data_IF_849804146908
#
_entry.id   IF_849804146908
#
_cell.length_a   1.000
_cell.length_b   1.000
_cell.length_c   1.000
_cell.angle_alpha   90.00
_cell.angle_beta   90.00
_cell.angle_gamma   90.00
#
_symmetry.space_group_name_H-M   'P 1'
#
loop_
_entity.id
_entity.type
_entity.pdbx_description
1 polymer ?
#
# COMPACT_ATOMS: atom_id res chain seq x y z
N UNK A 1 9.42 41.10 -10.74
CA UNK A 1 8.35 41.17 -9.30
C UNK A 1 9.47 39.50 -8.39
N UNK A 2 9.52 39.76 -7.40
CA UNK A 2 10.54 38.96 -6.59
C UNK A 2 9.97 37.71 -6.24
N UNK A 3 9.74 37.08 -6.62
CA UNK A 3 9.41 35.65 -5.80
C UNK A 3 10.26 35.24 -4.74
N UNK A 4 10.30 35.20 -3.03
CA UNK A 4 10.82 34.75 -2.35
C UNK A 4 10.26 33.84 -1.61
N UNK A 5 11.11 32.19 -2.14
CA UNK A 5 10.67 31.12 -1.80
C UNK A 5 11.61 31.12 -0.23
N UNK A 6 10.71 31.26 0.84
CA UNK A 6 11.40 30.28 2.11
C UNK A 6 10.73 29.30 2.27
N UNK A 7 11.89 28.35 2.12
CA UNK A 7 11.58 26.97 2.49
C UNK A 7 12.54 26.93 4.08
N UNK A 8 11.57 27.33 5.29
CA UNK A 8 11.30 27.36 5.98
C UNK A 8 12.15 26.00 6.54
N UNK A 9 12.47 25.45 7.32
CA UNK A 9 12.48 24.03 7.77
C UNK A 9 12.06 24.48 9.56
N UNK A 10 11.47 24.83 10.05
CA UNK A 10 10.62 24.77 11.51
C UNK A 10 9.40 25.34 11.21
N UNK A 11 8.67 24.42 11.12
CA UNK A 11 7.44 24.49 11.98
C UNK A 11 6.79 23.69 12.23
N UNK A 12 6.28 22.89 13.55
CA UNK A 12 5.55 21.91 13.53
C UNK A 12 4.23 21.84 14.19
N UNK A 13 3.36 22.85 13.61
CA UNK A 13 1.95 22.87 13.71
C UNK A 13 1.15 23.20 12.67
N UNK A 14 0.95 21.91 11.53
CA UNK A 14 -0.80 22.27 11.46
C UNK A 14 -0.45 23.40 9.73
N UNK A 15 -1.61 23.16 9.01
CA UNK A 15 -1.85 22.34 7.83
C UNK A 15 -1.95 22.96 6.33
N UNK A 16 -2.37 21.87 5.55
CA UNK A 16 -2.34 22.47 4.13
C UNK A 16 -1.94 23.45 2.99
N UNK A 17 -1.28 22.75 2.62
CA UNK A 17 -0.99 23.48 0.82
C UNK A 17 -1.32 22.71 -0.10
N UNK A 18 -2.41 22.44 -0.92
CA UNK A 18 -2.64 21.94 -2.51
C UNK A 18 -2.17 22.97 -3.11
N UNK A 19 -0.35 22.94 -3.27
CA UNK A 19 -0.03 23.85 -4.17
C UNK A 19 -0.48 23.58 -5.57
N UNK A 20 -1.40 24.27 -6.32
CA UNK A 20 -1.74 24.85 -7.18
C UNK A 20 -0.53 24.99 -8.10
N UNK A 21 0.14 24.42 -8.66
CA UNK A 21 1.43 24.92 -9.25
C UNK A 21 0.75 26.08 -10.50
N UNK A 22 0.10 26.73 -11.04
CA UNK A 22 0.27 27.60 -12.58
C UNK A 22 1.66 27.63 -13.24
N UNK A 23 2.41 26.65 -13.70
CA UNK A 23 3.47 26.73 -14.57
C UNK A 23 2.79 27.95 -16.05
N UNK A 24 2.75 28.65 -15.91
CA UNK A 24 2.91 29.49 -16.97
C UNK A 24 4.78 29.80 -16.79
N UNK A 25 5.13 29.28 -18.53
CA UNK A 25 6.47 29.01 -19.10
C UNK A 25 6.58 30.84 -19.42
N UNK A 26 7.84 31.49 -18.31
CA UNK A 26 8.56 31.97 -18.20
C UNK A 26 9.67 31.39 -18.94
N UNK A 27 9.93 32.00 -20.49
CA UNK A 27 11.57 31.66 -21.28
C UNK A 27 12.55 32.37 -21.04
N UNK A 28 12.15 33.07 -19.69
CA UNK A 28 13.58 34.11 -19.34
C UNK A 28 13.89 34.38 -18.31
N UNK A 29 14.92 33.43 -17.80
CA UNK A 29 15.41 33.93 -16.28
C UNK A 29 16.62 33.32 -16.36
N UNK A 30 17.89 33.47 -16.82
CA UNK A 30 19.26 33.04 -15.91
C UNK A 30 19.90 33.35 -14.42
N UNK A 31 18.72 33.59 -13.51
CA UNK A 31 19.25 33.69 -12.37
C UNK A 31 18.89 32.40 -11.45
N UNK A 32 19.91 32.18 -11.15
CA UNK A 32 20.66 30.68 -10.51
C UNK A 32 19.92 30.50 -9.68
N UNK A 33 19.50 29.86 -9.38
CA UNK A 33 18.43 29.91 -7.72
C UNK A 33 19.69 30.04 -6.42
N UNK A 34 19.61 30.90 -6.22
CA UNK A 34 20.80 30.99 -4.40
C UNK A 34 19.65 30.32 -3.95
N UNK A 35 20.56 29.64 -2.94
CA UNK A 35 20.40 28.77 -1.91
C UNK A 35 19.57 27.66 -2.18
N UNK A 36 19.89 27.10 -3.33
CA UNK A 36 19.49 25.36 -3.71
C UNK A 36 21.20 24.72 -3.13
N UNK A 37 20.62 23.40 -2.76
CA UNK A 37 21.72 22.26 -2.06
C UNK A 37 23.04 22.35 -2.92
N UNK A 38 23.86 22.37 -3.05
CA UNK A 38 24.92 22.14 -3.99
C UNK A 38 25.61 21.29 -3.42
N UNK A 39 25.82 20.38 -2.57
CA UNK A 39 26.32 19.22 -1.97
C UNK A 39 26.12 18.08 -3.08
N UNK A 40 26.69 16.74 -2.67
CA UNK A 40 25.98 15.76 -3.46
C UNK A 40 25.07 14.85 -2.87
N UNK A 41 24.15 14.32 -3.28
CA UNK A 41 22.86 13.32 -3.20
C UNK A 41 23.29 12.12 -2.30
N UNK A 42 22.86 11.98 -1.21
CA UNK A 42 23.32 10.70 -0.22
C UNK A 42 22.22 10.08 0.73
N UNK A 43 21.91 9.17 0.80
CA UNK A 43 21.23 8.26 1.63
C UNK A 43 21.38 8.87 2.97
N UNK A 44 20.48 9.38 3.93
CA UNK A 44 20.75 10.15 4.99
C UNK A 44 21.55 8.87 6.09
N UNK A 45 22.43 9.42 7.23
CA UNK A 45 23.19 8.70 8.40
C UNK A 45 22.36 7.94 8.87
N UNK A 46 20.86 7.87 9.30
CA UNK A 46 19.96 7.45 9.74
C UNK A 46 19.74 6.05 8.19
N UNK A 47 19.72 6.10 7.83
CA UNK A 47 19.73 5.00 6.59
C UNK A 47 20.66 4.15 6.20
N UNK A 48 21.65 4.88 6.12
CA UNK A 48 22.99 4.33 6.05
C UNK A 48 23.46 3.55 7.18
N UNK A 49 22.59 3.54 8.66
CA UNK A 49 23.10 3.23 9.49
C UNK A 49 22.27 1.40 9.95
N UNK A 50 20.82 1.87 9.15
CA UNK A 50 20.78 0.40 8.92
C UNK A 50 20.30 -0.17 7.35
N UNK A 51 21.10 0.00 6.43
CA UNK A 51 21.19 -0.42 5.62
C UNK A 51 21.17 -1.93 4.95
N UNK A 52 21.98 -2.12 5.65
CA UNK A 52 22.01 -3.64 5.75
C UNK A 52 21.15 -4.64 5.93
N UNK A 53 19.88 -3.95 6.38
CA UNK A 53 18.96 -4.60 7.29
C UNK A 53 18.00 -4.55 6.07
N UNK A 54 17.31 -5.03 5.03
CA UNK A 54 16.05 -4.41 4.29
C UNK A 54 14.85 -4.89 4.99
N UNK A 55 14.50 -5.19 6.09
CA UNK A 55 13.57 -5.53 7.26
C UNK A 55 14.07 -3.56 7.82
N UNK A 56 14.81 -3.45 8.34
CA UNK A 56 14.61 -2.00 9.20
C UNK A 56 14.43 -0.95 8.46
N UNK A 57 14.97 -1.22 7.00
CA UNK A 57 15.02 -0.09 5.90
C UNK A 57 13.08 -0.04 5.77
N UNK A 58 12.62 -1.34 5.75
CA UNK A 58 11.49 -1.48 5.18
C UNK A 58 10.65 -0.85 6.76
N UNK A 59 10.98 -0.81 8.12
CA UNK A 59 10.30 -0.26 9.02
C UNK A 59 10.85 1.56 9.04
N UNK A 60 12.12 1.65 8.38
CA UNK A 60 11.94 3.30 8.49
C UNK A 60 11.05 4.30 7.53
N UNK A 61 10.65 2.97 6.49
CA UNK A 61 9.27 4.43 5.58
C UNK A 61 8.01 3.93 6.12
N UNK A 62 7.87 2.61 6.30
CA UNK A 62 6.66 2.59 7.21
C UNK A 62 6.51 1.75 8.25
N UNK A 63 7.13 3.38 9.48
CA UNK A 63 7.07 2.56 10.95
C UNK A 63 6.29 1.96 11.93
N UNK A 64 7.08 0.90 13.14
CA UNK A 64 5.79 0.13 13.57
C UNK A 64 4.58 1.16 14.07
N UNK A 65 4.51 2.09 14.56
CA UNK A 65 3.56 3.37 14.89
C UNK A 65 1.74 2.85 13.62
N UNK A 66 2.66 3.40 12.73
CA UNK A 66 1.76 3.43 11.05
C UNK A 66 1.00 1.79 11.12
N UNK A 67 1.87 0.68 11.56
CA UNK A 67 0.99 -0.88 11.35
C UNK A 67 0.56 -1.05 12.53
N UNK A 68 1.00 -0.61 13.54
CA UNK A 68 -0.25 -0.61 14.55
C UNK A 68 -1.29 0.37 14.32
N UNK A 69 -1.52 1.43 13.63
CA UNK A 69 -2.75 1.88 13.29
C UNK A 69 -3.84 1.53 12.42
N UNK A 70 -2.52 0.97 11.22
CA UNK A 70 -3.72 0.03 9.94
C UNK A 70 -4.06 -1.54 10.93
N UNK A 71 -3.52 -1.75 11.68
CA UNK A 71 -4.16 -3.23 12.14
C UNK A 71 -5.13 -2.90 13.78
N UNK A 72 -5.11 -1.76 14.37
CA UNK A 72 -6.47 -1.19 14.77
C UNK A 72 -7.75 -0.97 14.30
N UNK A 73 -7.11 -0.13 12.97
CA UNK A 73 -8.24 0.20 11.60
C UNK A 73 -9.05 -0.63 10.71
N UNK A 74 -7.99 -2.05 10.85
CA UNK A 74 -8.68 -2.94 10.09
C UNK A 74 -9.26 -3.86 10.69
N UNK A 75 -9.17 -4.28 12.39
CA UNK A 75 -9.75 -4.88 13.28
C UNK A 75 -11.23 -4.02 13.86
N UNK A 76 -11.24 -2.30 13.53
CA UNK A 76 -12.51 -1.99 13.54
C UNK A 76 -13.46 -1.87 12.48
N UNK A 77 -12.87 -2.44 11.06
CA UNK A 77 -13.47 -2.04 9.78
C UNK A 77 -13.96 -3.39 9.89
N UNK A 78 -13.36 -4.42 10.51
CA UNK A 78 -14.09 -5.75 10.55
C UNK A 78 -15.51 -5.74 11.03
N UNK A 79 -15.17 -5.33 12.76
CA UNK A 79 -16.24 -5.28 13.35
C UNK A 79 -17.07 -4.48 12.78
N UNK A 80 -17.21 -3.72 12.36
CA UNK A 80 -18.51 -2.53 11.55
C UNK A 80 -19.30 -3.47 10.21
N UNK A 81 -17.95 -4.50 10.12
CA UNK A 81 -18.61 -5.36 8.40
C UNK A 81 -19.82 -6.48 8.48
N UNK A 82 -19.26 -7.30 10.02
CA UNK A 82 -19.73 -8.55 10.68
C UNK A 82 -21.30 -8.98 10.30
N UNK A 83 -22.30 -7.67 10.49
CA UNK A 83 -23.40 -8.15 9.74
C UNK A 83 -23.64 -7.90 8.25
N UNK A 84 -23.02 -7.34 7.81
CA UNK A 84 -23.44 -6.99 6.33
C UNK A 84 -22.73 -8.17 5.69
N UNK A 85 -21.36 -8.38 6.17
CA UNK A 85 -20.51 -9.92 5.90
C UNK A 85 -21.41 -10.95 5.71
N UNK A 86 -22.47 -11.39 7.26
CA UNK A 86 -22.85 -12.64 7.69
C UNK A 86 -24.68 -12.58 6.52
N UNK A 87 -24.80 -11.33 6.64
CA UNK A 87 -25.97 -11.42 5.88
C UNK A 87 -25.82 -11.86 4.25
N UNK A 88 -24.46 -11.19 3.19
CA UNK A 88 -24.13 -11.91 2.18
C UNK A 88 -23.67 -12.76 2.06
N UNK A 89 -22.67 -14.04 3.35
CA UNK A 89 -22.41 -15.18 3.38
C UNK A 89 -23.87 -16.14 3.30
N UNK A 90 -24.82 -15.42 3.81
CA UNK A 90 -25.82 -16.25 3.89
C UNK A 90 -26.65 -16.62 2.61
N UNK A 91 -26.75 -15.40 2.23
CA UNK A 91 -27.01 -15.40 0.60
C UNK A 91 -26.39 -16.21 -0.40
N UNK A 92 -25.08 -16.29 -0.22
CA UNK A 92 -24.00 -16.74 -1.34
C UNK A 92 -24.88 -18.38 -0.71
N UNK A 93 -25.14 -18.84 0.31
CA UNK A 93 -25.05 -20.24 1.30
C UNK A 93 -26.50 -20.78 0.45
N UNK A 94 -27.48 -19.93 0.35
CA UNK A 94 -28.96 -20.13 0.47
C UNK A 94 -28.98 -20.16 -1.44
N UNK A 95 -28.22 -19.51 -2.76
CA UNK A 95 -27.61 -19.96 -3.69
C UNK A 95 -27.15 -21.20 -4.21
N UNK A 96 -26.12 -21.50 -3.30
CA UNK A 96 -25.98 -23.03 -3.11
C UNK A 96 -26.34 -23.96 -3.01
N UNK A 97 -27.77 -23.97 -1.83
CA UNK A 97 -28.23 -25.00 -1.30
C UNK A 97 -29.50 -25.14 -2.43
N UNK A 98 -29.69 -23.80 -3.01
CA UNK A 98 -30.53 -24.27 -4.64
C UNK A 98 -30.44 -25.13 -5.26
N UNK A 99 -28.99 -25.31 -5.69
CA UNK A 99 -27.93 -25.83 -6.26
C UNK A 99 -27.88 -27.33 -6.07
N UNK A 100 -27.56 -27.39 -4.68
CA UNK A 100 -27.14 -28.74 -4.12
C UNK A 100 -27.97 -28.90 -2.94
N UNK A 101 -28.81 -29.93 -2.62
CA UNK A 101 -29.50 -30.07 -1.61
C UNK A 101 -28.86 -30.43 -0.14
N UNK A 102 -27.14 -30.69 0.05
CA UNK A 102 -27.32 -31.06 0.89
C UNK A 102 -26.02 -29.87 1.54
N UNK A 103 -26.07 -28.75 1.12
CA UNK A 103 -25.39 -27.58 1.26
C UNK A 103 -26.22 -26.95 2.81
N UNK A 104 -25.65 -27.10 3.89
CA UNK A 104 -26.11 -26.40 4.97
C UNK A 104 -26.36 -25.01 5.04
N UNK A 105 -26.63 -24.50 5.66
CA UNK A 105 -27.20 -22.64 5.48
C UNK A 105 -27.35 -22.22 7.26
N UNK A 106 -25.95 -21.77 7.36
CA UNK A 106 -26.20 -20.95 9.09
C UNK A 106 -27.11 -20.13 9.06
N UNK A 107 -27.30 -20.37 10.57
CA UNK A 107 -27.74 -18.96 10.56
C UNK A 107 -27.25 -17.85 10.58
N UNK A 108 -28.06 -16.41 10.39
CA UNK A 108 -27.17 -14.85 10.64
C UNK A 108 -26.60 -14.62 12.22
N UNK A 109 -27.02 -15.45 13.13
CA UNK A 109 -27.09 -15.54 14.51
C UNK A 109 -25.15 -15.79 14.71
N UNK A 110 -24.88 -17.19 13.63
CA UNK A 110 -24.21 -18.16 13.88
C UNK A 110 -22.71 -17.72 13.23
N UNK A 111 -23.13 -17.09 11.52
CA UNK A 111 -22.03 -16.59 11.21
C UNK A 111 -21.65 -15.41 11.48
N UNK A 112 -22.54 -14.64 12.23
CA UNK A 112 -22.16 -13.27 13.23
C UNK A 112 -21.35 -13.23 14.07
N UNK A 113 -21.54 -14.58 15.31
CA UNK A 113 -20.88 -15.00 15.81
C UNK A 113 -19.32 -15.77 15.63
N UNK A 114 -19.28 -15.95 14.31
CA UNK A 114 -17.98 -17.22 13.73
C UNK A 114 -17.19 -16.02 14.05
N UNK A 115 -17.56 -14.68 13.16
CA UNK A 115 -16.75 -13.91 12.75
C UNK A 115 -16.25 -13.18 13.61
N UNK A 116 -17.08 -12.91 14.99
CA UNK A 116 -16.05 -12.08 15.86
C UNK A 116 -15.69 -12.61 16.61
N UNK A 117 -15.70 -14.03 16.88
CA UNK A 117 -14.56 -15.05 17.43
C UNK A 117 -13.16 -15.02 16.25
N UNK A 118 -13.00 -14.61 15.62
CA UNK A 118 -11.50 -14.17 14.37
C UNK A 118 -10.91 -13.65 15.17
N UNK A 119 -9.98 -14.49 15.14
CA UNK A 119 -8.67 -13.21 15.63
C UNK A 119 -8.45 -12.34 15.64
N UNK A 120 -7.84 -11.31 15.93
CA UNK A 120 -7.82 -9.71 15.80
C UNK A 120 -6.31 -9.67 14.72
N UNK A 121 -6.22 -9.14 14.27
CA UNK A 121 -5.10 -8.91 12.77
C UNK A 121 -3.88 -7.87 13.61
N UNK A 122 -3.19 -8.82 14.12
CA UNK A 122 -1.61 -7.89 14.84
C UNK A 122 -0.33 -7.79 13.93
N UNK A 123 -0.27 -6.33 13.50
CA UNK A 123 0.94 -5.71 13.20
C UNK A 123 1.70 -6.67 12.51
N UNK A 124 2.08 -7.33 12.84
CA UNK A 124 3.00 -8.32 11.98
C UNK A 124 2.99 -9.20 11.15
N UNK A 125 1.57 -9.71 11.09
CA UNK A 125 0.47 -9.86 10.13
C UNK A 125 0.38 -9.07 8.79
N UNK A 126 0.00 -8.25 9.10
CA UNK A 126 0.13 -7.19 8.16
C UNK A 126 1.54 -7.17 7.15
N UNK A 127 2.82 -6.81 8.24
CA UNK A 127 3.93 -6.91 7.61
C UNK A 127 4.21 -8.36 6.72
N UNK A 128 3.45 -9.40 7.63
CA UNK A 128 3.81 -10.89 6.68
C UNK A 128 3.08 -10.88 5.12
N UNK A 129 2.04 -10.52 5.53
CA UNK A 129 1.11 -10.29 3.96
C UNK A 129 1.44 -9.44 2.96
N UNK A 130 2.18 -8.38 3.41
CA UNK A 130 2.38 -7.39 2.06
C UNK A 130 3.66 -7.78 1.91
N UNK A 131 4.61 -8.53 2.70
CA UNK A 131 6.02 -9.59 2.33
C UNK A 131 5.73 -10.51 0.74
N UNK A 132 4.07 -11.46 1.14
CA UNK A 132 3.82 -12.17 0.54
C UNK A 132 3.36 -11.83 -1.04
N UNK A 133 2.76 -10.61 -0.55
CA UNK A 133 2.21 -9.56 -2.44
C UNK A 133 3.44 -9.52 -2.73
N UNK A 134 4.72 -8.84 -2.22
CA UNK A 134 6.39 -8.57 -2.71
C UNK A 134 7.00 -9.96 -3.55
N UNK A 135 6.55 -10.88 -2.43
CA UNK A 135 7.46 -12.06 -3.20
C UNK A 135 7.12 -12.23 -4.03
N UNK A 136 5.43 -12.09 -4.41
CA UNK A 136 4.41 -12.37 -5.75
C UNK A 136 5.40 -11.62 -7.01
N UNK A 137 5.26 -10.25 -6.47
CA UNK A 137 5.71 -9.27 -7.43
C UNK A 137 7.30 -9.70 -8.29
N UNK A 138 7.89 -10.18 -7.68
CA UNK A 138 8.97 -10.90 -7.95
C UNK A 138 9.31 -12.38 -8.85
N UNK A 139 8.26 -13.12 -9.15
CA UNK A 139 8.02 -14.20 -10.00
C UNK A 139 7.30 -13.54 -11.27
N UNK A 140 7.91 -13.71 -12.02
CA UNK A 140 7.95 -13.40 -13.48
C UNK A 140 7.10 -14.29 -14.40
N UNK A 141 5.73 -15.15 -13.52
CA UNK A 141 5.22 -16.14 -14.83
C UNK A 141 4.23 -14.66 -14.75
N UNK A 142 3.56 -13.36 -15.35
CA UNK A 142 2.73 -12.64 -15.01
C UNK A 142 1.35 -13.11 -16.12
N UNK A 143 1.38 -14.00 -16.59
CA UNK A 143 0.47 -14.30 -18.18
C UNK A 143 -0.65 -15.39 -17.67
N UNK A 144 -0.71 -15.80 -16.35
CA UNK A 144 -1.59 -16.86 -15.90
C UNK A 144 -2.39 -16.50 -14.68
N UNK A 145 -2.38 -15.37 -14.68
CA UNK A 145 -2.82 -15.34 -13.23
C UNK A 145 -3.83 -14.13 -12.98
N UNK A 146 -4.23 -13.25 -13.77
CA UNK A 146 -5.13 -12.17 -13.87
C UNK A 146 -6.89 -12.91 -13.67
N UNK A 147 -6.78 -14.28 -13.90
CA UNK A 147 -8.21 -14.95 -13.92
C UNK A 147 -8.41 -15.56 -12.29
N UNK A 148 -7.27 -15.89 -11.57
CA UNK A 148 -6.88 -16.63 -10.23
C UNK A 148 -7.12 -16.07 -8.69
N UNK A 149 -7.93 -14.98 -8.58
CA UNK A 149 -8.06 -14.80 -6.87
C UNK A 149 -9.81 -15.63 -6.57
N UNK A 150 -10.38 -16.22 -7.34
CA UNK A 150 -11.43 -17.21 -7.28
C UNK A 150 -11.18 -18.48 -6.64
N UNK A 151 -10.00 -18.94 -7.16
CA UNK A 151 -9.76 -20.59 -6.70
C UNK A 151 -9.34 -21.24 -6.02
N UNK A 152 -9.60 -21.75 -4.61
CA UNK A 152 -8.53 -22.02 -3.69
C UNK A 152 -7.59 -23.55 -3.66
N UNK A 153 -8.05 -23.79 -4.74
CA UNK A 153 -7.11 -24.80 -5.84
C UNK A 153 -5.66 -24.54 -6.50
N UNK A 154 -5.81 -22.96 -6.84
CA UNK A 154 -4.33 -22.63 -7.85
C UNK A 154 -3.08 -21.95 -6.66
N UNK A 155 -3.90 -21.54 -5.57
CA UNK A 155 -2.59 -20.99 -4.43
C UNK A 155 -2.42 -21.94 -4.40
N UNK A 156 -3.22 -23.51 -3.97
CA UNK A 156 -2.07 -24.75 -3.13
C UNK A 156 -0.91 -24.97 -4.34
N UNK A 157 -0.95 -24.44 -5.46
CA UNK A 157 -0.19 -24.87 -6.51
C UNK A 157 1.26 -23.39 -6.79
N UNK A 158 0.70 -22.67 -6.53
CA UNK A 158 1.53 -21.07 -7.13
C UNK A 158 2.35 -21.54 -5.92
N UNK A 159 1.62 -21.45 -4.19
CA UNK A 159 2.76 -21.49 -2.95
C UNK A 159 3.98 -22.64 -3.01
N UNK A 160 3.31 -23.79 -3.84
CA UNK A 160 4.20 -24.80 -3.80
C UNK A 160 5.17 -24.70 -4.79
N UNK A 161 5.19 -23.84 -5.65
CA UNK A 161 6.44 -23.16 -6.89
C UNK A 161 6.74 -21.96 -6.12
N UNK A 162 6.40 -20.75 -5.13
CA UNK A 162 6.98 -20.24 -4.77
C UNK A 162 8.03 -20.96 -3.69
N UNK A 163 7.78 -21.79 -2.78
CA UNK A 163 8.46 -22.00 -2.02
C UNK A 163 9.80 -22.98 -2.78
N UNK A 164 9.28 -23.85 -3.59
CA UNK A 164 10.58 -24.41 -4.41
C UNK A 164 11.78 -23.53 -5.07
N UNK A 165 10.88 -22.17 -5.49
CA UNK A 165 12.27 -21.34 -6.26
C UNK A 165 12.64 -20.63 -5.41
N UNK A 166 12.65 -20.51 -3.92
CA UNK A 166 12.90 -19.87 -2.75
C UNK A 166 14.06 -20.84 -2.02
N UNK A 167 14.17 -22.31 -2.49
CA UNK A 167 15.56 -23.01 -1.70
C UNK A 167 16.72 -23.06 -2.57
N UNK A 168 16.98 -22.09 -3.83
CA UNK A 168 17.65 -21.69 -4.53
C UNK A 168 18.55 -20.86 -4.45
N UNK A 169 18.08 -20.02 -3.92
CA UNK A 169 18.54 -18.48 -3.85
C UNK A 169 19.16 -17.76 -2.81
N UNK A 170 19.90 -17.05 -2.36
CA UNK A 170 20.59 -17.18 -0.80
C UNK A 170 20.15 -15.94 -0.39
N UNK A 171 20.11 -16.20 0.95
CA UNK A 171 19.65 -14.68 1.95
C UNK A 171 18.80 -13.45 1.72
N UNK A 172 17.85 -13.73 0.73
CA UNK A 172 17.44 -12.56 -0.20
C UNK A 172 15.87 -12.34 1.14
N UNK A 173 15.65 -11.03 0.73
CA UNK A 173 14.21 -10.80 1.46
C UNK A 173 12.88 -11.35 1.19
N UNK A 174 12.62 -12.33 -0.04
CA UNK A 174 12.06 -13.15 -0.46
C UNK A 174 12.14 -14.32 0.57
N UNK A 175 13.13 -14.94 1.09
CA UNK A 175 13.01 -16.25 1.60
C UNK A 175 13.08 -15.99 2.87
N UNK A 176 13.36 -14.94 3.75
CA UNK A 176 12.67 -14.52 5.03
C UNK A 176 11.42 -14.44 5.57
N UNK A 177 10.88 -14.20 4.48
CA UNK A 177 9.07 -14.64 4.23
C UNK A 177 8.68 -16.28 3.87
N UNK A 178 9.72 -16.55 2.91
CA UNK A 178 9.21 -17.84 2.62
C UNK A 178 9.42 -19.24 3.99
N UNK A 179 10.17 -18.86 4.58
CA UNK A 179 10.81 -19.65 5.54
C UNK A 179 10.07 -20.07 6.88
N UNK A 180 8.87 -18.64 7.47
CA UNK A 180 7.79 -18.46 8.24
C UNK A 180 6.38 -19.36 7.37
N UNK A 181 6.32 -19.96 5.83
CA UNK A 181 5.18 -20.32 5.56
C UNK A 181 5.12 -22.28 5.67
N UNK A 182 5.53 -22.62 7.21
CA UNK A 182 5.76 -24.51 7.28
C UNK A 182 4.05 -25.12 7.71
N UNK A 183 3.08 -24.12 7.54
CA UNK A 183 1.53 -24.67 7.60
C UNK A 183 0.68 -24.12 6.47
N UNK A 184 0.32 -25.00 5.05
CA UNK A 184 -0.13 -24.29 4.17
C UNK A 184 -1.32 -23.61 3.91
N UNK A 185 -2.59 -24.58 5.02
CA UNK A 185 -4.03 -24.18 4.61
C UNK A 185 -4.34 -23.40 5.37
N UNK A 186 -3.95 -23.16 7.02
CA UNK A 186 -4.21 -22.09 7.73
C UNK A 186 -4.08 -20.87 7.59
N UNK A 187 -2.62 -20.50 6.58
CA UNK A 187 -2.32 -19.07 6.45
C UNK A 187 -3.01 -18.49 5.28
N UNK A 188 -3.41 -19.41 4.34
CA UNK A 188 -4.07 -18.94 2.85
C UNK A 188 -5.54 -18.30 3.27
N UNK A 189 -6.53 -18.90 4.31
CA UNK A 189 -7.69 -18.66 4.73
C UNK A 189 -7.36 -17.30 5.59
N UNK A 190 -6.32 -17.16 6.48
CA UNK A 190 -5.53 -15.94 7.39
C UNK A 190 -5.79 -14.93 6.33
N UNK A 191 -4.62 -15.03 5.64
CA UNK A 191 -4.18 -14.05 4.42
C UNK A 191 -5.44 -13.41 3.41
N UNK A 192 -6.52 -14.23 3.48
CA UNK A 192 -7.71 -14.01 2.66
C UNK A 192 -8.53 -13.15 4.04
N UNK A 193 -8.95 -13.35 4.79
CA UNK A 193 -9.19 -12.79 5.87
C UNK A 193 -8.89 -11.66 6.19
N UNK A 194 -7.36 -11.56 6.35
CA UNK A 194 -6.55 -10.07 6.55
C UNK A 194 -7.32 -8.95 5.17
N UNK A 195 -6.99 -9.88 4.05
CA UNK A 195 -6.75 -8.66 2.92
C UNK A 195 -8.26 -8.32 2.10
N UNK A 196 -9.23 -9.21 3.17
CA UNK A 196 -10.60 -8.46 2.72
C UNK A 196 -10.89 -7.59 3.85
N UNK A 197 -10.17 -7.74 4.79
CA UNK A 197 -10.33 -6.63 6.41
C UNK A 197 -9.55 -5.09 6.31
N UNK A 198 -8.16 -5.07 5.74
CA UNK A 198 -7.18 -4.15 5.62
C UNK A 198 -7.77 -2.83 5.49
N UNK A 199 -7.54 -2.21 6.02
CA UNK A 199 -7.76 -0.37 6.47
C UNK A 199 -7.05 0.29 6.78
N UNK A 200 -7.03 1.47 6.25
CA UNK A 200 -5.68 2.41 7.01
C UNK A 200 -6.11 3.61 7.67
N UNK A 201 -7.78 4.18 7.31
CA UNK A 201 -7.85 5.27 8.11
C UNK A 201 -9.29 5.32 8.65
N UNK A 202 -9.92 6.25 9.31
CA UNK A 202 -11.37 6.24 9.69
C UNK A 202 -12.26 6.61 9.03
N UNK A 203 -13.14 5.92 8.60
CA UNK A 203 -14.36 6.87 7.76
C UNK A 203 -15.32 8.29 8.29
N UNK A 204 -15.65 7.49 9.60
CA UNK A 204 -15.76 8.36 10.24
C UNK A 204 -15.05 9.75 10.58
N UNK A 205 -14.18 10.21 9.95
CA UNK A 205 -13.04 11.14 10.27
C UNK A 205 -13.85 12.50 9.58
N UNK A 206 -14.09 13.69 10.36
CA UNK A 206 -14.33 14.90 9.73
C UNK A 206 -13.29 14.94 8.32
N UNK A 207 -12.13 14.79 8.35
CA UNK A 207 -11.32 14.70 6.91
C UNK A 207 -11.57 14.04 6.09
N UNK A 208 -12.21 12.75 6.21
CA UNK A 208 -12.48 12.13 5.35
C UNK A 208 -13.84 12.57 4.13
N UNK A 209 -14.73 13.80 4.52
CA UNK A 209 -15.70 14.52 3.82
C UNK A 209 -15.31 15.38 2.72
N UNK A 210 -14.08 15.58 3.51
CA UNK A 210 -12.88 17.24 2.19
C UNK A 210 -12.22 16.58 1.52
N UNK A 211 -11.51 14.94 1.68
CA UNK A 211 -10.04 14.07 0.97
C UNK A 211 -10.68 13.42 0.42
N UNK A 212 -10.98 13.28 -0.64
CA UNK A 212 -11.39 12.03 -1.70
C UNK A 212 -10.55 11.15 -1.76
N UNK A 213 -8.75 11.36 -1.16
CA UNK A 213 -8.14 10.30 -1.13
C UNK A 213 -7.58 9.64 -0.02
N UNK A 214 -8.49 10.19 1.48
CA UNK A 214 -8.66 9.74 2.91
C UNK A 214 -8.00 8.52 2.93
N UNK A 215 -8.79 7.23 2.22
CA UNK A 215 -9.00 5.85 2.36
C UNK A 215 -6.93 5.72 2.46
N UNK A 216 -6.34 6.33 1.64
CA UNK A 216 -5.27 5.88 1.39
C UNK A 216 -3.92 6.63 2.61
N UNK A 217 -4.46 8.36 2.34
CA UNK A 217 -3.71 9.29 3.19
C UNK A 217 -2.92 8.59 4.32
N UNK A 218 -2.85 7.98 5.51
CA UNK A 218 -2.43 7.71 5.99
C UNK A 218 -1.27 6.65 5.52
N UNK A 219 -1.10 6.22 4.52
CA UNK A 219 0.21 4.91 3.89
C UNK A 219 1.13 6.65 3.11
N UNK A 220 0.11 7.39 2.22
CA UNK A 220 0.71 8.97 2.29
C UNK A 220 1.51 9.26 2.61
N UNK A 221 1.17 10.15 4.30
CA UNK A 221 1.86 11.08 4.68
C UNK A 221 3.09 9.78 5.38
N UNK A 222 2.85 8.61 5.85
CA UNK A 222 4.02 7.72 6.28
C UNK A 222 4.86 7.37 5.24
N UNK A 223 5.29 7.48 3.72
CA UNK A 223 5.63 7.63 2.87
C UNK A 223 6.46 8.60 2.62
N UNK A 224 5.67 9.38 2.33
CA UNK A 224 6.71 11.09 2.29
C UNK A 224 7.26 11.60 3.25
N UNK A 225 6.41 11.44 4.45
CA UNK A 225 7.92 11.30 6.12
C UNK A 225 9.25 10.62 5.85
N UNK A 226 9.12 9.31 5.13
CA UNK A 226 10.13 8.38 5.36
C UNK A 226 10.92 8.84 4.20
N UNK A 227 10.32 9.29 2.70
CA UNK A 227 11.51 9.46 2.12
C UNK A 227 12.03 11.13 2.25
N UNK A 228 11.33 12.12 2.71
CA UNK A 228 11.92 12.97 3.50
C UNK A 228 12.97 13.30 4.16
N UNK A 229 12.64 12.08 5.03
CA UNK A 229 14.28 11.69 6.02
C UNK A 229 15.41 10.90 5.53
N UNK A 230 15.07 10.01 4.57
CA UNK A 230 15.80 8.86 3.83
C UNK A 230 16.89 9.58 3.05
N UNK A 231 16.63 10.83 2.66
CA UNK A 231 17.52 10.79 1.68
C UNK A 231 17.54 12.66 1.43
N UNK A 232 19.43 12.96 1.17
CA UNK A 232 19.73 14.27 0.82
C UNK A 232 19.71 14.40 -0.50
N UNK A 233 18.71 15.08 -1.08
CA UNK A 233 18.23 15.60 -2.77
C UNK A 233 19.27 16.82 -3.45
N UNK A 234 20.13 16.79 -4.28
CA UNK A 234 20.24 17.45 -4.97
C UNK A 234 19.38 18.49 -5.55
N UNK A 235 20.19 19.82 -5.77
CA UNK A 235 19.57 20.75 -6.44
C UNK A 235 18.97 20.36 -8.27
N UNK A 236 19.36 19.07 -8.55
CA UNK A 236 18.53 18.36 -9.66
C UNK A 236 17.47 17.66 -9.65
N UNK A 237 16.21 17.97 -9.82
CA UNK A 237 14.96 17.51 -9.37
C UNK A 237 14.44 17.16 -11.17
N UNK A 238 13.71 16.01 -11.01
CA UNK A 238 12.44 15.23 -11.96
C UNK A 238 11.18 15.25 -11.38
N UNK A 239 10.43 16.33 -12.55
CA UNK A 239 9.01 15.75 -11.70
C UNK A 239 8.06 15.29 -13.12
N UNK A 240 7.22 14.38 -12.34
CA UNK A 240 6.57 13.87 -13.46
C UNK A 240 5.13 13.07 -13.14
N UNK A 241 4.17 12.36 -14.08
CA UNK A 241 3.16 12.34 -13.52
C UNK A 241 3.19 10.63 -13.61
N UNK A 242 2.55 9.60 -12.69
CA UNK A 242 2.77 8.34 -12.78
C UNK A 242 1.24 8.29 -12.98
N UNK A 243 0.95 6.69 -12.96
CA UNK A 243 -0.56 6.40 -12.61
C UNK A 243 -0.43 4.98 -11.98
N UNK A 244 -1.11 4.80 -11.25
CA UNK A 244 -1.73 3.34 -10.73
C UNK A 244 -2.40 2.84 -11.07
N UNK A 245 -2.29 2.10 -11.92
CA UNK A 245 -3.61 0.90 -12.53
C UNK A 245 -4.54 0.94 -11.89
N UNK A 246 -5.94 1.45 -12.30
CA UNK A 246 -7.33 0.95 -11.68
C UNK A 246 -8.36 1.06 -12.58
N UNK A 247 -9.28 -0.24 -12.78
CA UNK A 247 -10.59 0.24 -13.01
C UNK A 247 -11.87 -0.15 -12.63
N UNK A 248 -11.38 -0.18 -11.43
CA UNK A 248 -13.03 -0.32 -9.94
C UNK A 248 -13.43 1.04 -10.14
N UNK A 249 -14.91 0.99 -10.41
CA UNK A 249 -15.88 1.84 -10.09
C UNK A 249 -15.88 2.52 -8.62
N UNK A 250 -15.10 1.74 -7.65
CA UNK A 250 -14.94 2.32 -6.48
C UNK A 250 -13.88 3.35 -6.34
N UNK A 251 -13.06 3.42 -7.05
CA UNK A 251 -11.94 4.45 -7.09
C UNK A 251 -12.64 5.67 -7.41
N UNK A 252 -13.00 6.43 -6.36
CA UNK A 252 -13.45 7.86 -6.72
C UNK A 252 -12.21 9.15 -7.24
N UNK A 253 -11.01 8.53 -6.94
CA UNK A 253 -10.07 9.56 -7.77
C UNK A 253 -9.33 9.11 -8.97
N UNK A 254 -10.32 8.19 -9.48
CA UNK A 254 -9.91 7.60 -10.97
C UNK A 254 -9.66 8.50 -12.22
N UNK A 255 -9.08 9.08 -13.21
CA UNK A 255 -8.87 9.58 -13.93
C UNK A 255 -8.95 8.84 -15.33
N UNK A 256 -9.36 9.01 -16.79
CA UNK A 256 -8.56 8.46 -17.91
C UNK A 256 -7.17 9.30 -18.67
N UNK A 257 -6.33 8.54 -18.76
CA UNK A 257 -4.72 9.28 -19.54
C UNK A 257 -5.12 8.71 -20.74
N UNK A 258 -5.34 8.91 -21.85
CA UNK A 258 -5.37 8.30 -23.33
C UNK A 258 -3.79 8.24 -23.46
N UNK A 259 -2.70 8.49 -23.37
CA UNK A 259 -1.47 8.37 -23.45
C UNK A 259 -0.34 7.46 -22.86
N UNK A 260 -1.62 7.28 -21.79
CA UNK A 260 -0.69 6.20 -20.66
C UNK A 260 -0.90 4.85 -21.38
N UNK A 261 0.19 3.70 -20.85
CA UNK A 261 -0.46 2.27 -20.97
C UNK A 261 -1.16 1.82 -20.91
N UNK A 262 -1.66 1.84 -19.42
CA UNK A 262 -2.96 1.72 -18.69
C UNK A 262 -3.55 3.29 -18.59
N UNK A 263 -4.73 3.26 -19.23
CA UNK A 263 -5.63 4.53 -19.32
C UNK A 263 -6.53 4.78 -18.07
N UNK A 264 -6.84 4.30 -17.69
CA UNK A 264 -8.01 4.09 -16.49
C UNK A 264 -7.12 4.14 -14.94
N UNK A 265 -6.68 5.02 -14.31
CA UNK A 265 -5.93 4.47 -12.71
C UNK A 265 -6.49 5.77 -12.29
N UNK A 266 -5.63 5.86 -10.52
CA UNK A 266 -4.90 7.05 -10.13
C UNK A 266 -4.06 7.55 -10.88
N UNK A 267 -4.25 9.27 -10.78
CA UNK A 267 -3.07 10.25 -11.20
C UNK A 267 -2.32 10.34 -10.36
N UNK A 268 -0.89 10.09 -10.26
CA UNK A 268 0.05 10.63 -9.32
C UNK A 268 1.53 11.75 -9.78
N UNK A 269 1.32 12.83 -8.87
CA UNK A 269 2.62 13.38 -9.30
C UNK A 269 3.35 12.57 -8.34
N UNK A 270 4.86 12.79 -9.22
CA UNK A 270 5.99 11.94 -8.55
C UNK A 270 6.94 13.33 -8.53
N UNK A 271 7.56 13.73 -7.22
CA UNK A 271 9.03 14.18 -7.40
C UNK A 271 10.42 13.46 -7.07
N UNK A 272 10.79 13.36 -7.93
CA UNK A 272 11.88 12.70 -7.61
C UNK A 272 13.22 12.98 -7.91
N UNK A 273 14.52 12.66 -7.57
CA UNK A 273 16.30 13.56 -7.59
C UNK A 273 16.41 12.71 -8.95
N UNK A 274 16.31 13.43 -10.06
CA UNK A 274 16.96 13.33 -10.99
C UNK A 274 17.99 12.93 -11.33
N UNK A 275 18.92 12.25 -10.73
CA UNK A 275 20.14 11.50 -10.85
C UNK A 275 20.20 9.78 -10.00
N UNK A 276 19.59 9.70 -9.04
CA UNK A 276 19.32 8.35 -8.11
C UNK A 276 18.03 8.09 -8.52
N UNK A 277 16.98 8.71 -9.03
CA UNK A 277 15.51 8.28 -9.29
C UNK A 277 14.65 8.25 -7.60
N UNK A 278 15.50 8.70 -6.72
CA UNK A 278 15.00 8.38 -5.50
C UNK A 278 13.71 9.55 -5.34
N UNK A 279 12.12 8.95 -4.80
CA UNK A 279 11.47 9.57 -4.74
C UNK A 279 11.21 10.80 -3.66
N UNK A 280 10.55 11.81 -3.65
CA UNK A 280 10.75 12.95 -2.90
C UNK A 280 9.57 12.70 -2.03
N UNK A 281 8.33 12.97 -3.25
CA UNK A 281 7.35 13.40 -2.80
C UNK A 281 6.03 13.12 -3.32
#
# INVERSE_FOLDING_TARGET
>A
MSVQMRIGFDDPFFPLYVVLIDIERDSTSAQEYAGLYKGESAPSEAVLAIAESPISLFVFFMPKRFWQRVASESNRYHGKMTTQRAAKFQTRQKARRSKDSSVEVPTRKDIRQRLREMKQIEPHELIVALGLVIARMNVSSLEATFVSLDNELRWRNSTRDLVSSCHGTGKNFSSIFCGILTSKHVMVRRFDEIMRSVHFSDKNDANAKNDRAWEIRPIVIALQRGFRKGFVCPAILSFDEGMIPSRSPFDGIRVYMKDKPHKWGTKLFVACCAQTVYCLR
#
